data_IF_476032632561
#
_entry.id   IF_476032632561
#
_cell.length_a   1.000
_cell.length_b   1.000
_cell.length_c   1.000
_cell.angle_alpha   90.00
_cell.angle_beta   90.00
_cell.angle_gamma   90.00
#
_symmetry.space_group_name_H-M   'P 1'
#
loop_
_entity.id
_entity.type
_entity.pdbx_description
1 polymer ?
#
# COMPACT_ATOMS: atom_id res chain seq x y z
N UNK A 1 -17.75 7.88 -11.19
CA UNK A 1 -18.08 8.92 -10.89
C UNK A 1 -16.65 8.89 -9.91
N UNK A 2 -16.24 8.83 -9.26
CA UNK A 2 -15.78 8.86 -7.82
C UNK A 2 -14.28 9.87 -8.03
N UNK A 3 -13.86 9.71 -9.07
CA UNK A 3 -12.73 10.88 -9.27
C UNK A 3 -13.14 11.97 -9.62
N UNK A 4 -14.06 12.46 -10.19
CA UNK A 4 -15.14 13.92 -10.61
C UNK A 4 -15.48 14.39 -9.21
N UNK A 5 -16.34 14.00 -8.35
CA UNK A 5 -16.56 14.19 -6.99
C UNK A 5 -15.18 14.87 -6.22
N UNK A 6 -14.03 13.85 -6.16
CA UNK A 6 -13.03 13.70 -5.48
C UNK A 6 -12.36 15.15 -5.52
N UNK A 7 -11.87 15.19 -7.05
CA UNK A 7 -11.71 16.73 -7.47
C UNK A 7 -12.40 18.17 -6.92
N UNK A 8 -13.38 18.11 -6.91
CA UNK A 8 -14.38 18.85 -6.60
C UNK A 8 -14.87 19.11 -5.37
N UNK A 9 -14.41 17.98 -4.35
CA UNK A 9 -14.17 18.18 -2.99
C UNK A 9 -13.10 18.71 -3.00
N UNK A 10 -11.64 18.48 -2.91
CA UNK A 10 -10.80 18.87 -2.81
C UNK A 10 -10.64 20.65 -3.39
N UNK A 11 -11.07 20.59 -4.55
CA UNK A 11 -11.16 22.34 -4.90
C UNK A 11 -12.57 23.17 -3.87
N UNK A 12 -13.16 22.70 -3.44
CA UNK A 12 -14.12 23.20 -2.35
C UNK A 12 -13.33 23.58 -1.08
N UNK A 13 -12.50 22.53 -0.45
CA UNK A 13 -11.61 22.35 0.62
C UNK A 13 -10.69 23.84 0.87
N UNK A 14 -9.59 23.44 -0.52
CA UNK A 14 -8.71 23.98 -0.44
C UNK A 14 -9.16 25.79 -0.82
N UNK A 15 -10.87 26.16 -1.37
CA UNK A 15 -11.29 27.73 -1.17
C UNK A 15 -11.66 27.60 0.31
N UNK A 16 -12.57 26.97 1.00
CA UNK A 16 -12.76 27.18 2.08
C UNK A 16 -11.91 27.39 3.03
N UNK A 17 -10.59 26.53 3.16
CA UNK A 17 -9.87 26.84 4.11
C UNK A 17 -8.49 27.36 3.28
N UNK A 18 -8.47 28.58 3.47
CA UNK A 18 -7.14 29.00 2.52
C UNK A 18 -5.52 28.92 3.15
N UNK A 19 -5.91 28.49 4.21
CA UNK A 19 -4.27 28.09 4.39
C UNK A 19 -4.35 26.19 4.49
N UNK A 20 -4.92 25.88 3.88
CA UNK A 20 -4.95 24.20 3.64
C UNK A 20 -4.45 24.23 2.13
N UNK A 21 -3.56 23.58 2.16
CA UNK A 21 -2.81 23.66 0.13
C UNK A 21 -2.97 21.81 0.50
N UNK A 22 -3.97 21.07 -0.43
CA UNK A 22 -4.18 19.82 -0.49
C UNK A 22 -4.07 19.85 -1.90
N UNK A 23 -3.13 18.88 -2.62
CA UNK A 23 -2.57 18.42 -3.72
C UNK A 23 -3.71 17.22 -4.34
N UNK A 24 -3.97 17.55 -5.31
CA UNK A 24 -4.82 16.31 -5.93
C UNK A 24 -3.89 15.60 -6.73
N UNK A 25 -3.34 14.53 -7.14
CA UNK A 25 -2.94 13.86 -8.03
C UNK A 25 -3.68 12.77 -9.04
N UNK A 26 -3.97 13.14 -9.98
CA UNK A 26 -4.73 12.30 -11.15
C UNK A 26 -3.85 11.11 -11.72
N UNK A 27 -3.98 10.02 -10.52
CA UNK A 27 -2.70 8.45 -10.90
C UNK A 27 -3.73 7.84 -12.69
N UNK A 28 -5.28 8.39 -12.42
CA UNK A 28 -5.91 7.56 -13.53
C UNK A 28 -5.51 8.04 -14.97
N UNK A 29 -5.25 9.51 -14.69
CA UNK A 29 -5.10 10.10 -16.52
C UNK A 29 -3.69 9.77 -16.45
N UNK A 30 -3.01 9.87 -15.33
CA UNK A 30 -1.52 9.39 -15.50
C UNK A 30 -1.31 7.88 -15.87
N UNK A 31 -1.72 7.05 -15.73
CA UNK A 31 -1.92 5.49 -16.06
C UNK A 31 -2.64 5.28 -17.68
N UNK A 32 -3.61 6.25 -17.91
CA UNK A 32 -4.36 6.20 -18.79
C UNK A 32 -3.43 6.42 -20.13
N UNK A 33 -2.69 7.60 -19.61
CA UNK A 33 -1.40 8.53 -20.12
C UNK A 33 -0.49 6.65 -20.99
N UNK A 34 0.15 6.10 -19.86
CA UNK A 34 0.93 5.34 -19.99
C UNK A 34 0.44 4.25 -20.98
N UNK A 35 -0.74 3.65 -20.79
CA UNK A 35 -1.78 2.97 -21.38
C UNK A 35 -1.33 3.31 -22.90
N UNK A 36 -2.02 4.30 -23.34
CA UNK A 36 -1.88 4.90 -24.76
C UNK A 36 -0.74 5.22 -25.29
N UNK A 37 0.45 5.66 -24.79
CA UNK A 37 1.45 6.03 -24.83
C UNK A 37 2.64 4.98 -24.33
N UNK A 38 2.91 4.04 -24.34
CA UNK A 38 3.90 3.43 -23.55
C UNK A 38 5.52 3.41 -24.07
N UNK A 39 5.33 3.95 -25.56
CA UNK A 39 6.88 4.05 -25.15
C UNK A 39 7.48 5.08 -25.12
N UNK A 40 6.73 6.35 -24.65
CA UNK A 40 7.23 7.44 -24.13
C UNK A 40 7.65 7.55 -22.35
N UNK A 41 7.23 6.37 -21.59
CA UNK A 41 7.76 5.74 -20.27
C UNK A 41 8.57 4.89 -20.85
N UNK A 42 9.16 4.15 -21.44
CA UNK A 42 9.66 3.35 -21.79
C UNK A 42 9.24 1.63 -21.74
N UNK A 43 8.04 1.60 -21.25
CA UNK A 43 6.93 0.43 -21.43
C UNK A 43 7.04 0.26 -22.90
N UNK A 44 6.55 -1.43 -23.00
CA UNK A 44 6.36 -2.33 -24.07
C UNK A 44 5.18 -3.39 -23.77
N UNK A 45 4.69 -3.50 -22.72
CA UNK A 45 3.47 -4.33 -22.16
C UNK A 45 2.85 -3.56 -21.07
N UNK A 46 1.63 -3.15 -21.88
CA UNK A 46 0.24 -2.57 -20.80
C UNK A 46 -0.83 -3.43 -20.44
N UNK A 47 -1.17 -4.81 -21.05
CA UNK A 47 -2.09 -5.29 -21.08
C UNK A 47 -1.77 -6.56 -20.03
N UNK A 48 -0.53 -7.11 -20.38
CA UNK A 48 -0.45 -8.74 -19.27
C UNK A 48 0.06 -7.89 -18.29
N UNK A 49 0.23 -8.95 -17.36
CA UNK A 49 0.95 -9.00 -16.06
C UNK A 49 2.36 -9.58 -16.33
N UNK A 50 3.37 -8.99 -15.81
CA UNK A 50 4.51 -10.01 -15.67
C UNK A 50 4.42 -11.25 -14.77
N UNK A 51 3.97 -11.07 -13.75
CA UNK A 51 3.97 -12.43 -13.16
C UNK A 51 3.07 -13.77 -13.98
N UNK A 52 2.46 -13.29 -14.60
CA UNK A 52 0.89 -14.29 -15.44
C UNK A 52 2.15 -14.97 -16.30
N UNK A 53 3.06 -13.41 -17.27
CA UNK A 53 3.62 -13.67 -18.48
C UNK A 53 5.21 -14.40 -18.30
N UNK A 54 5.60 -14.43 -17.14
CA UNK A 54 7.01 -14.76 -16.96
C UNK A 54 7.44 -15.69 -15.74
N UNK A 55 6.56 -15.41 -14.96
CA UNK A 55 6.69 -16.55 -14.00
C UNK A 55 8.50 -17.10 -13.72
N UNK A 56 9.46 -16.42 -13.89
CA UNK A 56 10.58 -16.48 -13.63
C UNK A 56 11.39 -16.96 -14.79
N UNK A 57 11.12 -17.40 -16.41
CA UNK A 57 11.36 -18.17 -17.21
C UNK A 57 11.43 -16.66 -18.31
N UNK A 58 11.31 -16.01 -18.61
CA UNK A 58 11.92 -14.38 -19.52
C UNK A 58 13.28 -14.38 -19.00
N UNK A 59 14.52 -14.41 -20.09
CA UNK A 59 15.68 -14.04 -20.19
C UNK A 59 15.93 -12.65 -20.72
N UNK A 60 15.01 -12.16 -21.33
CA UNK A 60 15.38 -11.40 -22.38
C UNK A 60 13.85 -9.92 -22.56
N UNK A 61 13.43 -10.35 -21.07
CA UNK A 61 12.13 -9.08 -20.52
C UNK A 61 12.32 -8.74 -19.37
N UNK A 62 12.95 -7.31 -19.28
CA UNK A 62 12.70 -6.41 -17.89
C UNK A 62 11.62 -6.89 -17.47
N UNK A 63 11.24 -7.09 -16.17
CA UNK A 63 9.40 -6.15 -15.34
C UNK A 63 9.83 -5.35 -15.49
N UNK A 64 10.53 -4.05 -15.85
CA UNK A 64 10.33 -2.46 -16.01
C UNK A 64 9.76 -2.50 -17.41
N UNK A 65 9.47 -3.28 -18.28
CA UNK A 65 8.92 -3.02 -19.15
C UNK A 65 7.25 -3.57 -18.98
N UNK A 66 6.95 -3.67 -17.91
CA UNK A 66 5.36 -3.52 -17.86
C UNK A 66 4.77 -2.87 -16.94
N UNK A 67 3.72 -2.80 -17.37
CA UNK A 67 2.79 -1.93 -16.48
C UNK A 67 2.18 -2.71 -15.20
N UNK A 68 1.93 -4.17 -15.16
CA UNK A 68 1.34 -4.57 -14.54
C UNK A 68 2.35 -5.46 -13.77
N UNK A 69 2.45 -5.90 -12.49
CA UNK A 69 3.44 -6.82 -12.42
C UNK A 69 2.46 -8.32 -12.07
N UNK A 70 0.97 -8.15 -11.28
CA UNK A 70 0.09 -9.07 -11.45
C UNK A 70 -1.19 -8.56 -11.97
N UNK A 71 -2.70 -8.65 -11.80
CA UNK A 71 -3.71 -8.55 -12.37
C UNK A 71 -4.30 -7.19 -12.19
N UNK A 72 -3.96 -6.46 -10.52
CA UNK A 72 -4.09 -5.34 -10.10
C UNK A 72 -2.98 -4.66 -9.52
N UNK A 73 -2.17 -4.61 -9.24
CA UNK A 73 -0.84 -3.83 -8.84
C UNK A 73 0.04 -3.49 -10.16
N UNK A 74 0.68 -2.32 -10.28
CA UNK A 74 1.75 -1.70 -10.87
C UNK A 74 3.05 -2.28 -10.89
N UNK A 75 3.89 -2.52 -11.76
CA UNK A 75 5.36 -2.36 -11.19
C UNK A 75 5.97 -1.36 -10.83
N UNK A 76 7.22 -1.24 -9.97
CA UNK A 76 8.28 -0.72 -9.48
C UNK A 76 8.43 0.61 -10.67
N UNK A 77 8.52 0.15 -11.56
CA UNK A 77 8.79 1.26 -12.85
C UNK A 77 7.18 2.08 -13.01
N UNK A 78 6.36 1.63 -12.95
CA UNK A 78 4.84 2.77 -12.63
C UNK A 78 4.84 3.41 -11.40
N UNK A 79 5.34 3.10 -10.34
CA UNK A 79 5.56 3.52 -9.08
C UNK A 79 6.17 4.53 -9.48
N UNK A 80 7.68 4.42 -9.84
CA UNK A 80 8.52 5.89 -9.77
C UNK A 80 8.17 7.01 -10.83
N UNK A 81 7.71 6.73 -11.94
CA UNK A 81 6.84 7.65 -13.07
C UNK A 81 5.35 8.28 -11.85
N UNK A 82 4.84 7.70 -11.49
CA UNK A 82 3.86 8.27 -11.10
C UNK A 82 4.56 9.00 -9.78
N UNK A 83 5.65 8.51 -8.51
CA UNK A 83 6.46 9.57 -7.65
C UNK A 83 7.03 10.77 -8.37
N UNK A 84 7.87 10.70 -9.61
CA UNK A 84 8.61 11.67 -9.93
C UNK A 84 7.38 12.41 -10.50
N UNK A 85 6.32 12.44 -11.16
CA UNK A 85 4.69 12.93 -11.40
C UNK A 85 4.55 13.82 -10.40
N UNK A 86 4.44 13.29 -9.37
CA UNK A 86 3.97 14.17 -8.08
C UNK A 86 5.63 15.15 -7.55
N UNK A 87 6.80 14.80 -7.48
CA UNK A 87 7.61 15.49 -7.37
C UNK A 87 7.15 16.61 -8.02
N UNK A 88 7.70 16.35 -9.58
CA UNK A 88 7.76 17.48 -10.80
C UNK A 88 6.44 18.14 -10.58
N UNK A 89 5.70 17.89 -9.92
CA UNK A 89 3.99 18.74 -10.36
C UNK A 89 4.26 20.06 -9.21
N UNK A 90 5.27 20.38 -8.14
CA UNK A 90 5.04 21.44 -8.04
C UNK A 90 4.28 21.42 -6.41
N UNK A 91 4.29 20.35 -5.98
CA UNK A 91 3.12 19.89 -4.74
C UNK A 91 3.83 21.17 -3.64
N UNK A 92 2.78 21.18 -2.75
CA UNK A 92 3.15 22.40 -1.66
C UNK A 92 3.65 21.16 -0.93
N UNK A 93 4.27 19.86 -0.90
CA UNK A 93 5.39 19.48 -0.30
C UNK A 93 6.39 20.19 -0.13
N UNK A 94 7.08 20.33 0.68
CA UNK A 94 8.15 20.94 0.66
C UNK A 94 9.48 20.10 -0.13
N UNK A 95 10.36 20.33 -1.31
CA UNK A 95 11.27 19.43 -2.12
C UNK A 95 12.11 18.68 -0.84
N UNK A 96 11.86 17.12 -0.96
CA UNK A 96 12.51 16.64 -0.33
C UNK A 96 13.97 15.56 -1.57
N UNK A 97 15.23 16.02 -1.13
CA UNK A 97 16.13 16.15 -2.01
C UNK A 97 16.71 14.72 -1.80
N UNK A 98 16.80 13.43 -2.06
CA UNK A 98 17.81 12.57 -1.31
C UNK A 98 19.24 12.53 -2.25
N UNK A 99 20.19 12.95 -1.07
CA UNK A 99 21.86 13.12 -1.55
C UNK A 99 22.04 11.21 -2.22
N UNK A 100 22.24 11.22 -3.34
CA UNK A 100 22.00 10.18 -3.90
C UNK A 100 23.50 9.10 -3.21
N UNK A 101 25.06 9.87 -3.00
CA UNK A 101 25.83 9.30 -2.51
C UNK A 101 25.12 9.09 -0.97
N UNK A 102 24.70 9.89 -0.12
CA UNK A 102 23.82 9.47 1.32
C UNK A 102 23.25 7.85 1.09
N UNK A 103 22.56 8.29 0.17
CA UNK A 103 21.87 6.97 0.31
C UNK A 103 22.65 5.98 -0.18
N UNK A 104 23.88 5.85 -0.93
CA UNK A 104 24.42 4.42 -2.00
C UNK A 104 25.06 4.51 -0.25
N UNK A 105 25.39 5.20 0.62
CA UNK A 105 26.57 4.94 1.50
C UNK A 105 25.35 4.10 2.43
N UNK A 106 24.34 4.83 2.90
CA UNK A 106 23.27 4.24 3.68
C UNK A 106 23.27 2.71 3.62
N UNK A 107 22.68 2.64 1.58
CA UNK A 107 22.58 1.34 1.83
C UNK A 107 23.73 0.27 1.69
N UNK A 108 24.90 0.65 1.44
CA UNK A 108 26.50 -0.38 1.99
C UNK A 108 26.33 -0.70 3.20
N UNK A 109 25.89 0.21 3.83
CA UNK A 109 26.57 -0.02 5.38
C UNK A 109 25.97 -1.20 5.85
N UNK A 110 26.62 -2.02 6.77
CA UNK A 110 26.35 -3.29 7.12
C UNK A 110 25.19 -3.28 7.86
N UNK A 111 24.88 -2.36 8.47
CA UNK A 111 23.23 -2.38 9.60
C UNK A 111 22.29 -1.79 8.51
N UNK A 112 22.37 -1.47 7.50
CA UNK A 112 21.71 -0.28 7.02
C UNK A 112 19.90 -0.48 7.51
N UNK A 113 19.12 -0.10 8.18
CA UNK A 113 17.65 0.03 8.37
C UNK A 113 16.52 -0.08 7.06
N UNK A 114 17.31 0.60 5.86
CA UNK A 114 16.88 0.95 4.28
C UNK A 114 16.82 -0.34 3.83
N UNK A 115 17.41 -1.36 3.69
CA UNK A 115 17.43 -2.82 3.31
C UNK A 115 16.29 -3.13 3.77
N UNK A 116 15.31 -3.49 2.36
CA UNK A 116 14.33 -4.96 2.89
C UNK A 116 15.01 -5.77 3.13
N UNK A 117 14.72 -6.90 3.45
CA UNK A 117 15.54 -8.19 4.22
C UNK A 117 15.11 -8.89 2.41
N UNK A 118 16.71 -8.91 2.01
CA UNK A 118 16.37 -10.27 0.86
C UNK A 118 15.43 -11.52 1.21
N UNK A 119 14.56 -11.43 0.74
CA UNK A 119 13.34 -12.35 0.57
C UNK A 119 14.28 -13.90 -0.37
N UNK A 120 14.65 -14.93 0.27
CA UNK A 120 14.78 -16.20 -0.45
C UNK A 120 13.95 -16.99 -0.77
N UNK A 121 13.26 -16.65 -1.73
CA UNK A 121 12.36 -18.08 -1.71
C UNK A 121 12.19 -19.31 -1.26
N UNK A 122 11.70 -19.78 -0.34
CA UNK A 122 12.53 -21.14 -0.38
C UNK A 122 12.17 -21.93 -0.83
N UNK A 123 13.31 -23.30 -1.53
CA UNK A 123 13.07 -24.13 -2.14
C UNK A 123 11.41 -24.76 -1.87
N UNK A 124 10.75 -25.02 -3.09
CA UNK A 124 9.51 -25.55 -3.15
C UNK A 124 9.53 -26.79 -2.19
N UNK A 125 8.55 -27.07 -0.67
CA UNK A 125 8.78 -28.15 -0.76
C UNK A 125 7.78 -29.22 -0.68
N UNK A 126 7.07 -29.11 -1.75
CA UNK A 126 6.19 -30.31 -2.13
C UNK A 126 5.02 -29.89 -1.21
N UNK A 127 4.98 -29.26 -0.80
CA UNK A 127 3.50 -29.04 0.14
C UNK A 127 2.00 -29.41 -0.69
N UNK A 128 2.05 -28.22 -1.20
CA UNK A 128 1.43 -27.54 -1.92
C UNK A 128 0.69 -28.75 -2.89
N UNK A 129 1.98 -29.51 -3.56
CA UNK A 129 1.87 -30.65 -4.32
C UNK A 129 1.11 -31.63 -3.86
N UNK A 130 1.70 -32.14 -2.98
CA UNK A 130 1.08 -33.05 -1.53
C UNK A 130 -0.42 -33.07 -1.38
N UNK A 131 -0.59 -31.31 -0.79
CA UNK A 131 -2.04 -30.81 -0.60
C UNK A 131 -2.91 -31.19 -1.95
N UNK A 132 -2.43 -30.97 -3.30
CA UNK A 132 -3.19 -30.97 -4.17
C UNK A 132 -3.51 -32.41 -4.35
N UNK A 133 -2.82 -33.52 -4.43
CA UNK A 133 -2.53 -34.73 -4.41
C UNK A 133 -3.79 -35.53 -3.37
N UNK A 134 -3.65 -34.72 -2.32
CA UNK A 134 -4.62 -35.32 -1.35
C UNK A 134 -5.92 -34.79 -1.57
N UNK A 135 -6.20 -33.89 -2.34
CA UNK A 135 -7.19 -33.37 -2.44
C UNK A 135 -8.17 -34.26 -3.99
N UNK A 136 -6.45 -34.78 -4.74
CA UNK A 136 -7.04 -35.19 -5.75
C UNK A 136 -7.37 -37.06 -5.82
N UNK A 137 -7.48 -37.95 -4.96
CA UNK A 137 -7.66 -39.24 -4.93
C UNK A 137 -8.84 -39.12 -3.80
N UNK A 138 -9.76 -40.57 -3.85
CA UNK A 138 -10.45 -40.43 -5.16
C UNK A 138 -11.65 -40.74 -4.55
N UNK A 139 -12.86 -40.32 -5.64
CA UNK A 139 -14.19 -40.86 -5.24
C UNK A 139 -14.07 -42.23 -6.36
N UNK A 140 -13.85 -43.17 -5.54
CA UNK A 140 -13.65 -44.47 -6.11
C UNK A 140 -15.05 -44.50 -6.83
N UNK A 141 -15.44 -45.12 -8.31
CA UNK A 141 -16.01 -46.07 -8.86
C UNK A 141 -17.96 -45.56 -8.65
N UNK A 142 -18.17 -45.03 -9.37
CA UNK A 142 -19.34 -46.07 -10.68
C UNK A 142 -19.26 -44.94 -11.97
N UNK A 143 -18.75 -45.38 -12.89
CA UNK A 143 -18.75 -45.23 -14.48
C UNK A 143 -20.29 -45.48 -14.45
N UNK A 144 -20.74 -44.82 -15.50
CA UNK A 144 -22.36 -45.19 -16.28
C UNK A 144 -23.28 -43.86 -15.54
N UNK A 145 -23.12 -42.82 -15.71
CA UNK A 145 -24.25 -41.90 -16.54
C UNK A 145 -24.02 -40.20 -16.71
N UNK A 146 -23.62 -40.00 -18.11
CA UNK A 146 -23.05 -39.06 -18.55
C UNK A 146 -24.90 -38.37 -18.73
N UNK A 147 -24.54 -37.26 -17.85
CA UNK A 147 -26.31 -36.46 -18.05
C UNK A 147 -25.22 -35.11 -18.69
N UNK A 148 -26.25 -34.61 -19.97
CA UNK A 148 -25.80 -33.41 -20.32
C UNK A 148 -26.02 -32.42 -19.22
N UNK A 149 -25.19 -31.41 -18.64
CA UNK A 149 -25.75 -30.03 -18.23
C UNK A 149 -26.57 -29.26 -19.22
N UNK A 150 -27.93 -29.37 -18.69
CA UNK A 150 -28.66 -28.28 -19.81
C UNK A 150 -28.10 -26.66 -18.51
N UNK A 151 -27.93 -25.40 -19.56
CA UNK A 151 -28.13 -24.37 -18.76
C UNK A 151 -29.90 -24.44 -18.42
N UNK A 152 -29.83 -23.75 -17.00
CA UNK A 152 -30.96 -23.50 -16.07
C UNK A 152 -30.82 -22.71 -15.46
N UNK A 153 -30.91 -21.34 -15.90
CA UNK A 153 -30.89 -19.94 -14.93
C UNK A 153 -31.82 -20.61 -13.68
N UNK A 154 -31.31 -20.79 -12.66
CA UNK A 154 -31.54 -19.98 -11.26
C UNK A 154 -31.42 -18.78 -10.49
N UNK A 155 -32.33 -17.88 -10.49
CA UNK A 155 -32.65 -16.76 -9.28
C UNK A 155 -31.96 -17.57 -8.01
N UNK A 156 -30.65 -17.52 -7.48
CA UNK A 156 -30.34 -17.46 -6.30
C UNK A 156 -30.38 -16.04 -5.97
N UNK A 157 -31.30 -15.71 -5.39
CA UNK A 157 -31.18 -14.36 -4.51
C UNK A 157 -30.45 -15.06 -2.91
N UNK A 158 -29.54 -15.06 -2.86
CA UNK A 158 -28.67 -14.49 -1.41
C UNK A 158 -28.97 -13.91 -1.02
N UNK A 159 -29.76 -13.60 -0.08
CA UNK A 159 -30.06 -12.94 1.10
C UNK A 159 -28.28 -12.13 1.46
N UNK A 160 -28.81 -10.44 1.26
CA UNK A 160 -28.36 -9.67 2.08
C UNK A 160 -28.35 -10.36 3.47
N UNK A 161 -27.16 -10.49 4.29
CA UNK A 161 -27.21 -10.70 5.51
C UNK A 161 -27.27 -9.04 6.37
N UNK A 162 -28.32 -8.59 6.29
CA UNK A 162 -28.56 -7.91 7.41
C UNK A 162 -28.35 -8.06 8.54
N UNK A 163 -27.31 -7.90 9.32
CA UNK A 163 -27.05 -7.77 10.24
C UNK A 163 -26.97 -6.69 11.13
N UNK A 164 -27.99 -5.77 11.34
CA UNK A 164 -28.66 -4.49 11.55
C UNK A 164 -28.52 -5.14 13.37
N UNK A 165 -27.48 -4.98 14.14
CA UNK A 165 -27.43 -5.18 15.40
C UNK A 165 -26.70 -3.68 15.97
N UNK A 166 -27.61 -2.57 15.80
CA UNK A 166 -27.85 -2.04 17.21
C UNK A 166 -26.61 -2.32 18.06
N UNK A 167 -25.14 -1.41 17.96
CA UNK A 167 -25.11 -1.13 19.14
C UNK A 167 -25.29 0.06 20.17
N UNK A 168 -26.21 -0.31 20.93
CA UNK A 168 -26.03 0.58 21.63
C UNK A 168 -25.06 1.19 22.27
N UNK A 169 -25.27 2.32 22.48
CA UNK A 169 -24.19 3.42 23.41
C UNK A 169 -25.17 3.46 24.53
N UNK A 170 -25.17 2.31 25.20
CA UNK A 170 -25.83 2.38 26.41
C UNK A 170 -24.95 1.59 27.54
N UNK A 171 -24.43 2.75 28.67
CA UNK A 171 -23.45 1.81 29.51
C UNK A 171 -21.92 1.61 29.40
N UNK A 172 -21.53 3.25 29.33
CA UNK A 172 -20.08 3.51 29.37
C UNK A 172 -19.89 3.65 30.71
N UNK A 173 -19.49 2.55 31.53
CA UNK A 173 -19.36 2.02 33.15
C UNK A 173 -18.62 3.55 33.47
N UNK A 174 -18.71 3.96 34.31
CA UNK A 174 -17.89 5.62 34.85
C UNK A 174 -16.35 5.44 35.38
N UNK A 175 -16.00 4.10 35.37
CA UNK A 175 -14.70 3.71 35.10
C UNK A 175 -13.89 3.73 34.12
N UNK A 176 -14.39 3.43 33.23
CA UNK A 176 -13.59 3.67 31.86
C UNK A 176 -12.99 5.14 31.83
N UNK A 177 -13.91 6.59 32.03
CA UNK A 177 -14.09 7.63 31.94
C UNK A 177 -12.92 8.03 32.79
N UNK A 178 -12.96 7.47 34.13
CA UNK A 178 -11.67 7.31 34.98
C UNK A 178 -10.25 7.18 34.86
N UNK A 179 -10.18 5.96 34.01
CA UNK A 179 -9.26 5.44 33.32
C UNK A 179 -8.38 5.99 32.65
N UNK A 180 -9.38 6.94 31.11
CA UNK A 180 -8.97 7.53 30.51
C UNK A 180 -8.15 9.12 31.01
N UNK A 181 -8.80 9.61 31.74
CA UNK A 181 -8.82 10.85 32.71
C UNK A 181 -7.17 10.43 33.67
N UNK A 182 -6.95 9.99 34.11
CA UNK A 182 -5.66 9.30 35.03
C UNK A 182 -4.69 8.74 33.83
N UNK A 183 -4.81 7.97 32.39
CA UNK A 183 -3.38 7.82 31.97
C UNK A 183 -3.40 9.51 30.89
N UNK A 184 -4.01 10.10 31.02
CA UNK A 184 -3.97 11.70 30.22
C UNK A 184 -3.54 12.33 31.17
N UNK A 185 -3.46 12.18 32.50
CA UNK A 185 -2.58 13.39 33.73
C UNK A 185 -1.65 12.15 33.80
N UNK A 186 -1.40 11.67 33.42
CA UNK A 186 -0.17 10.73 33.54
C UNK A 186 0.90 10.57 32.52
N UNK A 187 0.62 10.75 31.38
CA UNK A 187 1.21 11.12 30.01
C UNK A 187 1.84 12.82 30.24
N UNK A 188 0.76 13.56 30.59
CA UNK A 188 1.06 15.39 31.06
C UNK A 188 1.76 15.51 32.10
N UNK A 189 2.22 14.82 32.97
CA UNK A 189 2.93 14.80 34.09
C UNK A 189 4.35 14.66 33.57
N UNK A 190 4.09 13.07 32.61
CA UNK A 190 5.64 12.95 32.08
C UNK A 190 6.40 13.92 31.16
N UNK A 191 5.02 13.92 30.32
CA UNK A 191 5.51 15.24 29.29
C UNK A 191 6.53 16.59 29.78
N UNK A 192 5.94 16.95 31.13
CA UNK A 192 6.19 18.22 31.76
C UNK A 192 7.69 17.34 32.67
N UNK A 193 7.64 16.56 33.02
CA UNK A 193 9.31 16.46 33.80
C UNK A 193 9.86 16.27 32.49
N UNK A 194 9.83 15.82 31.52
CA UNK A 194 10.84 15.32 30.42
C UNK A 194 11.31 16.64 29.81
N UNK A 195 10.22 17.59 29.52
CA UNK A 195 10.83 18.84 28.82
C UNK A 195 11.51 19.76 30.58
N UNK A 196 11.63 19.86 31.53
CA UNK A 196 12.28 19.83 32.75
C UNK A 196 13.75 19.49 32.64
N UNK A 197 13.93 18.31 32.31
CA UNK A 197 15.03 17.52 32.23
C UNK A 197 15.94 17.60 31.27
N UNK A 198 15.22 18.29 29.97
CA UNK A 198 15.99 18.54 29.12
C UNK A 198 16.47 20.31 28.85
N UNK A 199 16.20 20.93 29.41
CA UNK A 199 16.43 22.55 29.65
C UNK A 199 17.30 22.27 30.16
N UNK A 200 18.35 22.06 30.99
CA UNK A 200 19.41 21.96 31.56
C UNK A 200 21.07 21.72 31.34
N UNK A 201 20.67 20.66 30.07
CA UNK A 201 21.43 19.88 29.37
C UNK A 201 22.21 21.25 27.69
N UNK A 202 21.18 22.02 27.83
CA UNK A 202 22.22 23.03 26.87
C UNK A 202 23.00 23.77 27.61
N UNK A 203 22.98 24.34 28.35
CA UNK A 203 24.34 24.90 28.73
C UNK A 203 25.83 24.64 29.12
N UNK A 204 26.13 23.02 28.62
CA UNK A 204 27.29 22.36 28.43
C UNK A 204 27.82 22.72 27.38
N UNK A 205 27.14 22.87 26.08
CA UNK A 205 27.54 22.41 24.78
C UNK A 205 28.09 23.47 23.86
N UNK A 206 28.22 25.05 24.57
CA UNK A 206 28.80 25.62 23.75
C UNK A 206 30.15 26.87 24.35
N UNK A 207 30.95 25.50 25.36
CA UNK A 207 32.15 26.10 25.45
C UNK A 207 33.84 25.27 24.25
N UNK A 208 33.32 24.15 23.62
CA UNK A 208 34.41 23.49 22.51
C UNK A 208 34.41 23.89 21.26
N UNK A 209 34.01 24.91 21.24
CA UNK A 209 34.12 25.39 19.42
C UNK A 209 35.01 26.69 19.34
N UNK A 210 36.22 26.74 20.15
CA UNK A 210 37.18 27.97 19.62
C UNK A 210 38.03 27.27 19.36
#
# INVERSE_FOLDING_TARGET
>A
MVNAALKQQVTELNKKYGTLELDLIDAHSLLSDMVQNPATFGLTNTDRAYWDDCQGKCKNRGMDEYIWWDRTHLTGVVHHSIGNSILNAGSYAPPTSIEKAKVERLLLAPASNLRSPIYRAQANTGLLQQLLDDMEMPAAENEDDYVPIHNNNSNINDQVSQKDQNHSVRRWSPLLVLITIMVGLGVLFWWKKRRSFNGNHQLLKNEDLA
#
